data_IF_510777220942
#
_entry.id   IF_510777220942
#
_cell.length_a   1.000
_cell.length_b   1.000
_cell.length_c   1.000
_cell.angle_alpha   90.00
_cell.angle_beta   90.00
_cell.angle_gamma   90.00
#
_symmetry.space_group_name_H-M   'P 1'
#
loop_
_entity.id
_entity.type
_entity.pdbx_description
1 polymer ?
#
# COMPACT_ATOMS: atom_id res chain seq x y z
N UNK A 1 24.87 -11.92 -5.09
CA UNK A 1 25.15 -12.59 -5.96
C UNK A 1 23.67 -11.90 -7.36
N UNK A 2 23.95 -11.22 -8.59
CA UNK A 2 23.52 -10.47 -9.73
C UNK A 2 22.18 -9.68 -9.15
N UNK A 3 22.33 -8.79 -8.85
CA UNK A 3 21.02 -8.15 -9.23
C UNK A 3 21.53 -7.40 -10.63
N UNK A 4 21.66 -8.34 -11.57
CA UNK A 4 22.32 -7.79 -13.41
C UNK A 4 20.83 -6.13 -13.24
N UNK A 5 20.91 -5.56 -13.98
CA UNK A 5 20.21 -4.41 -13.91
C UNK A 5 19.19 -5.14 -14.98
N UNK A 6 18.29 -5.04 -13.87
CA UNK A 6 16.34 -5.40 -14.02
C UNK A 6 15.83 -4.01 -15.53
N UNK A 7 16.02 -4.68 -16.38
CA UNK A 7 15.59 -3.48 -17.25
C UNK A 7 13.56 -3.45 -16.75
N UNK A 8 13.63 -2.05 -16.96
CA UNK A 8 12.25 -1.66 -16.43
C UNK A 8 11.30 -2.43 -16.85
N UNK A 9 11.25 -3.07 -18.23
CA UNK A 9 10.72 -3.97 -18.92
C UNK A 9 10.27 -5.43 -18.47
N UNK A 10 11.25 -5.65 -17.68
CA UNK A 10 11.27 -7.14 -17.09
C UNK A 10 10.61 -6.87 -16.05
N UNK A 11 10.56 -5.65 -14.91
CA UNK A 11 9.84 -5.72 -13.88
C UNK A 11 8.79 -5.27 -13.80
N UNK A 12 8.15 -4.49 -15.29
CA UNK A 12 6.61 -4.23 -15.47
C UNK A 12 6.06 -5.30 -15.68
N UNK A 13 6.54 -6.33 -16.31
CA UNK A 13 5.89 -7.84 -16.81
C UNK A 13 5.77 -8.60 -15.69
N UNK A 14 6.97 -8.55 -14.79
CA UNK A 14 6.69 -9.06 -13.59
C UNK A 14 5.72 -8.84 -12.49
N UNK A 15 4.83 -7.58 -12.60
CA UNK A 15 3.78 -6.42 -12.24
C UNK A 15 2.58 -7.01 -12.85
N UNK A 16 2.77 -8.32 -13.62
CA UNK A 16 1.30 -8.15 -14.75
C UNK A 16 1.01 -7.04 -15.54
N UNK A 17 1.53 -5.67 -15.42
CA UNK A 17 1.65 -4.36 -16.54
C UNK A 17 2.50 -5.06 -18.28
N UNK A 18 1.51 -5.71 -18.81
CA UNK A 18 1.26 -6.24 -19.51
C UNK A 18 1.45 -5.15 -20.95
N UNK A 19 2.61 -4.42 -21.17
CA UNK A 19 2.36 -3.25 -22.14
C UNK A 19 2.71 -4.50 -23.99
N UNK A 20 1.12 -4.70 -23.63
CA UNK A 20 0.79 -5.44 -25.33
C UNK A 20 1.33 -5.11 -26.21
N UNK A 21 1.54 -5.53 -27.22
CA UNK A 21 2.83 -5.56 -28.81
C UNK A 21 2.20 -4.54 -29.31
N UNK A 22 1.04 -4.11 -29.25
CA UNK A 22 -0.02 -3.23 -29.98
C UNK A 22 0.56 -1.75 -29.46
N UNK A 23 1.26 -1.59 -28.80
CA UNK A 23 2.07 -0.12 -27.76
C UNK A 23 3.31 0.05 -27.93
N UNK A 24 3.95 -1.15 -29.08
CA UNK A 24 5.80 -0.80 -29.44
C UNK A 24 5.85 0.26 -30.38
N UNK A 25 4.20 0.96 -30.72
CA UNK A 25 4.40 1.86 -31.15
C UNK A 25 4.00 2.91 -30.01
N UNK A 26 5.37 3.41 -29.49
CA UNK A 26 5.23 3.87 -27.84
C UNK A 26 5.45 5.59 -28.09
N UNK A 27 5.36 6.14 -29.33
CA UNK A 27 5.51 7.15 -29.70
C UNK A 27 3.58 8.14 -29.81
N UNK A 28 2.76 8.28 -28.65
CA UNK A 28 1.98 8.89 -28.96
C UNK A 28 1.95 10.22 -30.02
N UNK A 29 1.09 10.01 -31.34
CA UNK A 29 1.50 11.47 -32.46
C UNK A 29 1.70 12.62 -32.00
N UNK A 30 1.49 13.18 -31.10
CA UNK A 30 1.45 14.29 -30.38
C UNK A 30 2.78 14.89 -29.82
N UNK A 31 3.88 13.35 -29.98
CA UNK A 31 4.85 13.26 -29.13
C UNK A 31 6.43 13.94 -30.65
N UNK A 32 5.47 13.21 -31.55
CA UNK A 32 6.33 13.13 -32.80
C UNK A 32 6.50 15.00 -33.47
N UNK A 33 5.47 15.43 -32.79
CA UNK A 33 4.85 17.25 -33.51
C UNK A 33 5.73 18.10 -32.38
N UNK A 34 6.23 17.68 -31.44
CA UNK A 34 7.14 18.69 -30.82
C UNK A 34 8.45 19.01 -30.95
N UNK A 35 8.69 20.15 -30.89
CA UNK A 35 9.98 20.93 -30.90
C UNK A 35 10.73 20.29 -30.44
N UNK A 36 12.15 20.16 -31.06
CA UNK A 36 13.57 19.72 -30.34
C UNK A 36 13.87 20.76 -29.11
N UNK A 37 12.99 21.76 -28.59
CA UNK A 37 13.56 22.35 -27.30
C UNK A 37 12.49 21.90 -26.20
N UNK A 38 11.07 21.83 -26.67
CA UNK A 38 10.58 20.88 -25.69
C UNK A 38 10.60 19.69 -25.54
N UNK A 39 10.99 18.42 -26.56
CA UNK A 39 11.59 17.33 -26.26
C UNK A 39 12.89 17.25 -25.08
N UNK A 40 13.39 18.19 -25.30
CA UNK A 40 14.56 18.42 -24.57
C UNK A 40 13.97 18.55 -22.95
N UNK A 41 13.11 19.46 -23.14
CA UNK A 41 13.25 20.00 -21.18
C UNK A 41 11.97 18.73 -20.96
N UNK A 42 11.06 17.90 -22.04
CA UNK A 42 10.42 16.72 -21.05
C UNK A 42 11.48 15.40 -20.70
N UNK A 43 11.99 15.38 -21.73
CA UNK A 43 13.53 14.94 -21.13
C UNK A 43 14.01 14.79 -19.97
N UNK A 44 14.27 16.48 -19.06
CA UNK A 44 14.92 16.77 -18.16
C UNK A 44 13.87 16.03 -17.42
N UNK A 45 13.17 16.63 -17.67
CA UNK A 45 11.33 16.26 -16.72
C UNK A 45 11.79 15.01 -15.89
N UNK A 46 11.55 13.97 -17.17
CA UNK A 46 11.53 12.25 -16.96
C UNK A 46 12.55 12.20 -16.12
N UNK A 47 13.77 12.71 -16.32
CA UNK A 47 15.02 12.67 -15.09
C UNK A 47 14.71 12.89 -14.00
N UNK A 48 14.26 14.13 -13.81
CA UNK A 48 13.78 14.30 -12.41
C UNK A 48 12.59 13.68 -11.82
N UNK A 49 11.26 12.89 -12.68
CA UNK A 49 10.85 12.16 -12.45
C UNK A 49 11.10 10.66 -11.89
N UNK A 50 12.67 9.88 -12.41
CA UNK A 50 13.38 9.08 -12.02
C UNK A 50 13.72 9.16 -10.11
N UNK A 51 14.57 10.45 -10.57
CA UNK A 51 14.71 11.12 -8.85
C UNK A 51 14.15 11.19 -8.21
N UNK A 52 12.73 11.51 -8.68
CA UNK A 52 11.09 11.74 -7.48
C UNK A 52 10.74 9.60 -6.97
N UNK A 53 11.18 9.13 -7.77
CA UNK A 53 10.72 7.65 -7.59
C UNK A 53 11.85 7.02 -6.81
N UNK A 54 13.24 7.55 -6.81
CA UNK A 54 14.00 7.08 -5.50
C UNK A 54 13.72 7.27 -4.60
N UNK A 55 13.29 8.33 -4.31
CA UNK A 55 12.89 9.31 -2.61
C UNK A 55 11.34 8.38 -2.65
N UNK A 56 10.70 8.31 -3.28
CA UNK A 56 9.24 7.40 -2.62
C UNK A 56 9.71 5.89 -2.65
N UNK A 57 10.71 5.34 -3.10
CA UNK A 57 10.81 4.19 -3.15
C UNK A 57 11.93 3.95 -1.15
N UNK A 58 12.71 5.03 -1.15
CA UNK A 58 12.92 4.96 0.06
C UNK A 58 11.84 5.49 1.90
N UNK A 59 10.89 6.14 1.02
CA UNK A 59 9.99 6.34 1.32
C UNK A 59 9.33 5.44 1.99
N UNK A 60 8.73 4.62 0.56
CA UNK A 60 7.93 3.25 1.57
C UNK A 60 8.33 2.30 1.89
N UNK A 61 10.04 2.28 1.80
CA UNK A 61 11.05 1.64 2.89
C UNK A 61 10.72 1.30 4.23
N UNK A 62 10.59 2.92 4.77
CA UNK A 62 10.68 3.08 5.88
C UNK A 62 8.75 3.11 6.41
N UNK A 63 8.61 2.92 5.69
CA UNK A 63 6.49 2.70 6.09
C UNK A 63 7.03 1.35 6.40
N UNK A 64 7.32 0.84 4.99
CA UNK A 64 7.02 -0.54 5.53
C UNK A 64 7.84 -1.02 7.17
N UNK A 65 8.71 -1.09 7.61
CA UNK A 65 9.50 -0.79 8.62
C UNK A 65 8.34 -0.64 9.90
N UNK A 66 7.88 0.61 9.68
CA UNK A 66 7.15 0.49 10.64
C UNK A 66 6.20 0.38 10.91
N UNK A 67 5.23 -0.17 9.71
CA UNK A 67 3.77 -1.41 9.73
C UNK A 67 4.61 -2.71 10.43
N UNK A 68 5.99 -3.01 10.09
CA UNK A 68 6.28 -4.39 10.47
C UNK A 68 6.54 -4.23 11.86
N UNK A 69 6.82 -3.34 12.36
CA UNK A 69 7.10 -2.81 13.76
C UNK A 69 5.70 -2.84 14.92
N UNK A 70 4.81 -2.15 14.28
CA UNK A 70 3.71 -2.22 14.55
C UNK A 70 3.10 -3.86 14.93
N UNK A 71 2.97 -4.86 13.90
CA UNK A 71 2.18 -5.57 13.30
C UNK A 71 1.96 -6.68 14.55
N UNK A 72 3.01 -6.74 15.26
CA UNK A 72 3.21 -7.51 16.67
C UNK A 72 2.48 -7.14 17.72
N UNK A 73 1.92 -6.22 17.71
CA UNK A 73 0.91 -5.07 18.75
C UNK A 73 -0.05 -5.65 18.62
N UNK A 74 -0.49 -5.84 17.07
CA UNK A 74 -1.74 -5.66 16.91
C UNK A 74 -1.92 -7.79 16.81
N UNK A 75 -1.04 -8.35 16.55
CA UNK A 75 -1.04 -9.70 16.64
C UNK A 75 -1.55 -10.17 18.23
N UNK A 76 -0.85 -8.80 19.10
CA UNK A 76 -1.06 -9.15 20.49
C UNK A 76 -2.75 -9.06 20.47
N UNK A 77 -2.99 -8.11 20.43
CA UNK A 77 -4.49 -7.54 20.70
C UNK A 77 -5.66 -8.88 19.56
N UNK A 78 -5.40 -9.47 18.30
CA UNK A 78 -5.50 -9.93 17.75
C UNK A 78 -5.76 -11.63 18.03
N UNK A 79 -5.11 -11.98 19.05
CA UNK A 79 -4.84 -13.61 19.65
C UNK A 79 -6.06 -13.09 21.00
N UNK A 80 -5.75 -12.41 21.70
CA UNK A 80 -6.99 -12.00 22.84
C UNK A 80 -8.33 -12.09 21.87
N UNK A 81 -8.39 -11.53 21.23
CA UNK A 81 -10.09 -11.54 20.58
C UNK A 81 -10.24 -12.91 19.83
N UNK A 82 -9.51 -13.65 19.05
CA UNK A 82 -9.46 -15.08 18.99
C UNK A 82 -10.02 -16.11 20.24
N UNK A 83 -9.58 -15.78 21.30
CA UNK A 83 -9.70 -16.48 22.30
C UNK A 83 -11.23 -16.29 23.18
N UNK A 84 -11.63 -14.88 22.99
CA UNK A 84 -12.75 -14.56 23.11
C UNK A 84 -13.65 -15.06 22.17
N UNK A 85 -13.50 -14.89 20.93
CA UNK A 85 -14.55 -15.66 19.73
C UNK A 85 -14.20 -17.06 19.71
N UNK A 86 -13.39 -17.62 19.90
CA UNK A 86 -13.72 -19.29 19.98
C UNK A 86 -14.22 -19.86 21.50
N UNK A 87 -14.28 -19.15 22.30
CA UNK A 87 -14.77 -19.08 23.81
C UNK A 87 -14.00 -20.21 24.42
N UNK A 88 -12.58 -19.93 24.31
CA UNK A 88 -11.53 -19.83 24.92
C UNK A 88 -11.23 -19.27 25.93
N UNK A 89 -11.78 -17.60 26.04
CA UNK A 89 -11.32 -16.94 27.36
C UNK A 89 -12.59 -16.24 27.57
N UNK A 90 -13.22 -16.32 28.47
CA UNK A 90 -14.87 -15.71 28.98
C UNK A 90 -14.39 -14.14 29.31
N UNK A 91 -14.52 -13.58 28.78
CA UNK A 91 -14.53 -11.89 29.35
C UNK A 91 -14.64 -11.64 31.08
N UNK A 92 -13.96 -10.74 31.56
CA UNK A 92 -14.44 -10.30 32.81
C UNK A 92 -15.41 -8.85 32.54
N UNK A 93 -15.45 -8.22 33.93
CA UNK A 93 -16.48 -7.07 34.04
C UNK A 93 -15.71 -6.08 33.89
N UNK A 94 -14.49 -6.38 34.08
CA UNK A 94 -13.38 -4.88 33.83
C UNK A 94 -13.28 -5.13 31.70
N UNK A 95 -13.15 -6.20 31.36
CA UNK A 95 -12.96 -6.03 30.05
C UNK A 95 -14.13 -5.91 29.20
N UNK A 96 -15.65 -6.04 29.67
CA UNK A 96 -16.51 -6.01 29.00
C UNK A 96 -17.31 -4.17 29.06
N UNK A 97 -16.47 -3.54 29.96
CA UNK A 97 -17.19 -1.94 30.50
C UNK A 97 -17.17 -1.24 29.40
N UNK A 98 -17.08 -1.61 27.84
CA UNK A 98 -17.26 -0.74 26.67
C UNK A 98 -18.57 -1.01 26.12
N UNK A 99 -19.75 0.14 25.37
CA UNK A 99 -21.24 -0.03 25.33
C UNK A 99 -21.08 -0.95 24.22
N UNK A 100 -21.95 -1.66 24.19
CA UNK A 100 -22.20 -2.81 22.81
C UNK A 100 -22.31 -2.18 21.60
N UNK A 101 -23.06 -0.65 22.08
CA UNK A 101 -23.88 -0.06 21.06
C UNK A 101 -23.29 1.67 21.34
N UNK A 102 -23.15 2.78 20.23
CA UNK A 102 -22.56 3.45 20.41
C UNK A 102 -24.21 4.77 20.40
N UNK A 103 -24.65 5.81 21.75
CA UNK A 103 -25.90 6.08 21.36
C UNK A 103 -27.21 5.28 21.66
N UNK A 104 -26.58 4.57 22.37
CA UNK A 104 -27.89 3.41 23.06
C UNK A 104 -27.94 2.96 24.56
N UNK A 105 -29.14 3.65 25.15
CA UNK A 105 -28.68 3.35 26.80
C UNK A 105 -28.99 2.18 27.09
N UNK A 106 -28.30 1.47 28.24
CA UNK A 106 -27.93 0.11 29.10
C UNK A 106 -30.02 -0.23 29.45
N UNK A 107 -30.53 0.41 29.19
CA UNK A 107 -31.89 0.82 30.02
C UNK A 107 -33.23 0.19 28.32
N UNK A 108 -32.39 0.42 26.70
CA UNK A 108 -32.80 -0.28 25.52
C UNK A 108 -31.82 -1.12 25.20
N UNK A 109 -30.98 -1.96 26.14
CA UNK A 109 -30.46 -3.20 25.96
C UNK A 109 -31.01 -4.69 26.15
N UNK A 110 -31.69 -4.19 28.04
CA UNK A 110 -32.64 -4.67 28.54
C UNK A 110 -33.29 -5.81 28.10
N UNK A 111 -34.24 -4.71 26.99
CA UNK A 111 -35.38 -5.39 26.26
C UNK A 111 -35.44 -6.50 25.79
N UNK A 112 -34.35 -6.89 24.98
CA UNK A 112 -33.13 -8.22 24.58
C UNK A 112 -33.00 -9.08 24.95
#
# INVERSE_FOLDING_TARGET
MNNKNQNLMDILKANDYDLAEEDAAGFSPHLSELSRPVIKRVRALKKLQLESLQVETQFYQKVYELEKQFQPLFDAVNAKRREIVAGEHEPTDEEADTPLLHGVTQETLEVF
#
